data_IF_164691786222
#
_entry.id   IF_164691786222
#
_cell.length_a   1.000
_cell.length_b   1.000
_cell.length_c   1.000
_cell.angle_alpha   90.00
_cell.angle_beta   90.00
_cell.angle_gamma   90.00
#
_symmetry.space_group_name_H-M   'P 1'
#
loop_
_entity.id
_entity.type
_entity.pdbx_description
1 polymer ?
#
# COMPACT_ATOMS: atom_id res chain seq x y z
N UNK A 1 -2.87 -6.41 9.34
CA UNK A 1 -2.93 -5.41 9.18
C UNK A 1 -4.65 -5.30 9.26
N UNK A 2 -4.87 -4.23 9.95
CA UNK A 2 -6.07 -3.55 9.76
C UNK A 2 -6.42 -2.51 8.50
N UNK A 3 -7.52 -3.24 7.82
CA UNK A 3 -7.81 -2.10 6.67
C UNK A 3 -8.40 -1.11 6.95
N UNK A 4 -8.29 -0.24 7.72
CA UNK A 4 -8.97 0.62 8.38
C UNK A 4 -9.27 1.92 7.51
N UNK A 5 -8.58 2.14 6.68
CA UNK A 5 -8.95 3.13 5.71
C UNK A 5 -9.43 2.63 4.34
N UNK A 6 -10.73 2.67 4.29
CA UNK A 6 -11.50 2.11 2.88
C UNK A 6 -11.80 3.35 2.45
N UNK A 7 -11.72 4.03 1.06
CA UNK A 7 -12.44 5.36 0.69
C UNK A 7 -12.66 5.17 -0.94
N UNK A 8 -14.13 5.07 -1.49
CA UNK A 8 -14.53 5.34 -2.32
C UNK A 8 -13.52 6.64 -3.60
N UNK A 9 -13.07 5.96 -4.84
CA UNK A 9 -12.85 6.64 -5.84
C UNK A 9 -13.32 8.41 -6.09
N UNK A 10 -14.11 8.22 -5.70
CA UNK A 10 -14.96 9.76 -5.64
C UNK A 10 -14.02 10.63 -5.06
N UNK A 11 -13.43 10.18 -3.43
CA UNK A 11 -13.25 11.08 -2.48
C UNK A 11 -11.62 11.45 -3.25
N UNK A 12 -10.48 9.87 -4.34
CA UNK A 12 -9.51 10.49 -4.15
C UNK A 12 -9.95 11.84 -5.20
N UNK A 13 -10.59 12.07 -6.33
CA UNK A 13 -11.24 12.80 -7.22
C UNK A 13 -11.60 14.30 -6.82
N UNK A 14 -12.30 14.31 -5.42
CA UNK A 14 -12.62 15.46 -4.82
C UNK A 14 -10.95 15.76 -4.23
N UNK A 15 -10.31 15.26 -3.26
CA UNK A 15 -8.82 15.83 -2.77
C UNK A 15 -7.88 14.63 -2.51
N UNK A 16 -7.08 14.55 -4.14
CA UNK A 16 -6.33 13.74 -4.00
C UNK A 16 -4.98 14.26 -2.49
N UNK A 17 -4.61 15.33 -2.79
CA UNK A 17 -3.61 15.58 -2.03
C UNK A 17 -3.90 15.25 -0.29
N UNK A 18 -5.11 15.66 0.34
CA UNK A 18 -5.32 15.39 1.41
C UNK A 18 -4.76 13.91 1.56
N UNK A 19 -5.53 13.08 0.67
CA UNK A 19 -5.31 11.56 1.02
C UNK A 19 -3.80 11.12 0.78
N UNK A 20 -3.07 12.15 0.09
CA UNK A 20 -1.15 11.78 -0.11
C UNK A 20 -0.93 12.04 1.58
N UNK A 21 -1.66 13.08 2.18
CA UNK A 21 -1.25 13.49 3.16
C UNK A 21 -0.81 12.15 4.55
N UNK A 22 -2.53 11.80 4.26
CA UNK A 22 -3.12 10.95 5.38
C UNK A 22 -2.57 9.96 5.01
N UNK A 23 -1.88 9.29 4.30
CA UNK A 23 -1.49 8.18 3.56
C UNK A 23 -0.01 8.46 4.06
N UNK A 24 0.87 9.73 4.38
CA UNK A 24 2.37 10.38 4.36
C UNK A 24 2.28 10.12 6.00
N UNK A 25 1.44 10.89 6.96
CA UNK A 25 0.95 11.08 8.05
C UNK A 25 0.85 9.68 8.60
N UNK A 26 -0.29 8.54 8.60
CA UNK A 26 -0.67 7.39 9.02
C UNK A 26 0.32 6.35 9.04
N UNK A 27 1.25 6.86 7.86
CA UNK A 27 2.29 5.71 7.70
C UNK A 27 1.30 4.51 7.39
N UNK A 28 0.04 4.51 7.22
CA UNK A 28 -0.80 3.40 6.79
C UNK A 28 -1.39 3.53 5.58
N UNK A 29 -1.99 2.41 4.92
CA UNK A 29 -2.21 2.03 3.35
C UNK A 29 -3.68 2.20 3.38
N UNK A 30 -4.30 3.24 2.37
CA UNK A 30 -5.75 3.29 2.28
C UNK A 30 -6.04 2.74 1.27
N UNK A 31 -7.11 2.03 1.48
CA UNK A 31 -7.65 1.23 -0.45
C UNK A 31 -8.74 2.07 -0.72
N UNK A 32 -8.15 1.98 -1.99
CA UNK A 32 -9.80 2.82 -2.95
C UNK A 32 -10.45 2.05 -3.60
N UNK A 33 -11.72 2.30 -3.62
CA UNK A 33 -13.20 1.32 -4.06
C UNK A 33 -13.34 1.96 -5.21
N UNK A 34 -14.05 1.25 -5.85
CA UNK A 34 -14.80 1.63 -7.36
C UNK A 34 -16.01 0.52 -7.33
N UNK A 35 -17.45 0.62 -7.52
CA UNK A 35 -18.70 0.07 -7.25
C UNK A 35 -18.36 -0.39 -5.57
N UNK A 36 -17.92 -0.11 -5.30
CA UNK A 36 -17.83 -1.19 -3.46
C UNK A 36 -16.64 -2.29 -3.74
N UNK A 37 -15.74 -2.20 -4.86
CA UNK A 37 -14.68 -3.40 -4.88
C UNK A 37 -13.58 -2.27 -5.05
N UNK A 38 -12.51 -2.84 -4.20
CA UNK A 38 -11.28 -2.79 -3.95
C UNK A 38 -10.43 -2.75 -5.30
N UNK A 39 -9.80 -1.43 -5.69
CA UNK A 39 -9.58 -1.65 -6.89
C UNK A 39 -8.12 -0.76 -6.71
N UNK A 40 -7.20 0.05 -5.72
CA UNK A 40 -6.42 -0.14 -5.76
C UNK A 40 -5.81 0.78 -4.25
N UNK A 41 -4.46 0.47 -4.10
CA UNK A 41 -3.93 1.03 -2.52
C UNK A 41 -2.99 1.99 -2.94
N UNK A 42 -3.52 3.49 -2.25
CA UNK A 42 -2.04 4.78 -1.43
C UNK A 42 -1.54 4.07 -0.51
N UNK A 43 -0.09 4.72 -1.30
CA UNK A 43 0.98 4.11 0.41
C UNK A 43 1.99 5.07 0.24
N UNK A 44 2.48 5.66 1.61
CA UNK A 44 3.95 6.46 1.00
C UNK A 44 4.79 5.44 0.54
N UNK A 45 5.74 6.61 -0.11
CA UNK A 45 7.47 6.00 -0.52
C UNK A 45 7.98 5.35 0.14
N UNK A 46 8.18 6.18 1.68
CA UNK A 46 9.06 5.01 2.32
C UNK A 46 8.74 3.70 2.83
N UNK A 47 7.06 3.45 3.33
CA UNK A 47 6.59 2.04 3.97
C UNK A 47 6.78 1.09 2.44
N UNK A 48 6.31 2.06 1.40
CA UNK A 48 6.07 0.80 0.30
C UNK A 48 7.63 0.28 -0.08
N UNK A 49 8.65 1.24 -0.03
CA UNK A 49 10.08 0.78 -0.56
C UNK A 49 10.63 0.21 0.69
N UNK A 50 10.22 0.09 1.91
CA UNK A 50 10.87 -0.85 2.91
C UNK A 50 10.39 -2.26 3.06
N UNK A 51 9.02 -2.22 2.85
CA UNK A 51 7.82 -3.65 2.55
C UNK A 51 8.81 -4.21 1.16
N UNK A 52 9.17 -2.99 0.28
CA UNK A 52 9.34 -4.13 -0.93
C UNK A 52 10.77 -4.47 -1.07
N UNK A 53 11.83 -4.06 -0.06
CA UNK A 53 13.35 -4.21 -0.10
C UNK A 53 13.23 -5.82 1.19
N UNK A 54 12.06 -5.97 2.05
CA UNK A 54 11.94 -6.89 2.97
C UNK A 54 11.55 -8.02 2.19
N UNK A 55 10.94 -8.16 0.93
CA UNK A 55 10.31 -8.90 0.32
C UNK A 55 11.22 -9.31 -0.35
N UNK A 56 12.63 -8.41 -1.62
CA UNK A 56 13.22 -8.94 -1.77
C UNK A 56 14.56 -9.64 -1.30
N UNK A 57 14.64 -9.55 0.20
CA UNK A 57 15.25 -10.14 1.05
C UNK A 57 15.14 -11.81 0.97
N UNK A 58 13.72 -11.88 1.06
CA UNK A 58 12.92 -13.24 1.58
C UNK A 58 12.91 -13.81 0.03
N UNK A 59 12.92 -13.01 -0.59
CA UNK A 59 12.94 -14.01 -2.26
C UNK A 59 13.97 -14.43 -2.59
N UNK A 60 15.40 -13.85 -2.11
CA UNK A 60 16.77 -14.39 -2.04
C UNK A 60 17.01 -15.57 -1.33
N UNK A 61 16.61 -15.28 -0.18
CA UNK A 61 16.57 -16.70 0.65
C UNK A 61 15.73 -18.06 0.42
N UNK A 62 14.37 -17.80 -0.17
CA UNK A 62 13.97 -18.86 -0.64
C UNK A 62 14.34 -19.70 -2.10
N UNK A 63 15.08 -18.64 -2.62
CA UNK A 63 15.91 -19.43 -4.24
C UNK A 63 17.28 -19.66 -3.58
N UNK A 64 17.74 -19.35 -2.34
CA UNK A 64 19.27 -19.78 -1.97
C UNK A 64 18.88 -21.46 -0.99
N UNK A 65 17.25 -21.11 -0.80
CA UNK A 65 16.90 -22.76 -0.18
C UNK A 65 16.54 -23.75 -1.05
N UNK A 66 15.78 -23.48 -2.38
CA UNK A 66 15.78 -24.44 -3.05
C UNK A 66 16.67 -24.93 -4.58
N UNK A 67 17.92 -23.82 -4.36
CA UNK A 67 19.43 -24.36 -4.30
C UNK A 67 20.17 -25.41 -4.12
N UNK A 68 19.92 -25.98 -3.15
CA UNK A 68 20.74 -27.14 -1.90
C UNK A 68 19.66 -27.98 -1.73
#
# INVERSE_FOLDING_TARGET
MKLANIVPVTELRRDASALVERATEQRSPIVITRRGRAVAVLRDVASFTQEQREFARLKRMALRRKAR
#
